data_IF_720539574395
#
_entry.id   IF_720539574395
#
_cell.length_a   1.000
_cell.length_b   1.000
_cell.length_c   1.000
_cell.angle_alpha   90.00
_cell.angle_beta   90.00
_cell.angle_gamma   90.00
#
_symmetry.space_group_name_H-M   'P 1'
#
loop_
_entity.id
_entity.type
_entity.pdbx_description
1 polymer ?
#
# COMPACT_ATOMS: atom_id res chain seq x y z
N UNK A 1 -24.16 1.32 -1.81
CA UNK A 1 -23.27 1.69 -2.90
C UNK A 1 -22.29 1.11 -3.14
N UNK A 2 -21.81 0.40 -4.60
CA UNK A 2 -20.94 0.62 -4.56
C UNK A 2 -19.72 1.81 -4.52
N UNK A 3 -18.75 1.24 -3.80
CA UNK A 3 -17.55 2.42 -2.97
C UNK A 3 -16.20 2.04 -4.01
N UNK A 4 -15.16 2.95 -4.59
CA UNK A 4 -14.00 2.71 -4.53
C UNK A 4 -13.36 3.53 -4.11
N UNK A 5 -13.17 3.91 -2.35
CA UNK A 5 -12.53 4.93 -1.84
C UNK A 5 -10.92 4.68 -1.29
N UNK A 6 -10.56 5.40 -1.37
CA UNK A 6 -8.90 5.50 -1.09
C UNK A 6 -8.49 6.23 0.18
N UNK A 7 -8.27 5.92 1.18
CA UNK A 7 -7.55 6.48 2.12
C UNK A 7 -6.32 6.34 2.64
N UNK A 8 -5.62 7.47 2.59
CA UNK A 8 -4.07 7.72 3.23
C UNK A 8 -3.73 7.21 4.86
N UNK A 9 -2.99 6.35 5.22
CA UNK A 9 -3.32 6.11 6.46
C UNK A 9 -2.15 6.12 7.25
N UNK A 10 -0.77 6.18 6.64
CA UNK A 10 0.45 6.70 6.77
C UNK A 10 1.70 7.26 5.41
N UNK A 11 2.24 7.82 5.11
CA UNK A 11 2.80 8.46 4.11
C UNK A 11 4.20 8.68 3.89
N UNK A 12 5.26 8.45 5.11
CA UNK A 12 6.63 8.28 5.40
C UNK A 12 7.08 7.47 4.78
N UNK A 13 8.09 7.36 4.24
CA UNK A 13 9.14 6.58 3.94
C UNK A 13 10.05 6.25 5.23
N UNK A 14 10.62 5.50 5.29
CA UNK A 14 12.01 4.80 6.23
C UNK A 14 11.51 4.68 7.91
N UNK A 15 11.43 5.70 8.12
CA UNK A 15 10.66 5.39 9.94
C UNK A 15 9.65 6.26 10.31
N UNK A 16 8.99 5.94 10.98
CA UNK A 16 8.02 7.34 11.09
C UNK A 16 8.43 8.50 12.47
N UNK A 17 7.65 9.96 12.10
CA UNK A 17 8.36 10.70 13.12
C UNK A 17 6.99 11.20 13.71
N UNK A 18 7.51 11.70 15.34
CA UNK A 18 6.52 12.12 16.11
C UNK A 18 6.61 13.15 16.36
N UNK A 19 6.77 14.30 16.38
CA UNK A 19 6.79 15.31 16.15
C UNK A 19 5.92 16.72 15.67
N UNK A 20 5.76 17.49 16.30
CA UNK A 20 4.52 18.71 16.19
C UNK A 20 4.83 19.55 14.31
N UNK A 21 6.29 19.03 14.15
CA UNK A 21 6.41 19.69 12.65
C UNK A 21 5.76 19.13 11.65
N UNK A 22 5.19 17.85 11.84
CA UNK A 22 4.65 16.49 10.88
C UNK A 22 3.11 16.36 10.99
N UNK A 23 2.47 17.44 11.78
CA UNK A 23 0.92 17.05 11.94
C UNK A 23 0.04 17.19 11.04
N UNK A 24 0.63 18.07 9.91
CA UNK A 24 -0.38 18.28 8.56
C UNK A 24 -0.43 17.42 7.58
N UNK A 25 0.91 16.36 7.30
CA UNK A 25 0.80 15.61 6.42
C UNK A 25 0.78 14.06 7.06
N UNK A 26 1.28 14.10 8.53
CA UNK A 26 0.83 12.89 8.98
C UNK A 26 2.57 12.18 9.00
N UNK A 27 2.60 11.31 10.60
CA UNK A 27 4.35 10.97 10.40
C UNK A 27 4.06 9.46 10.76
N UNK A 28 3.15 8.79 10.31
CA UNK A 28 3.20 7.41 9.78
C UNK A 28 3.38 6.74 8.58
N UNK A 29 4.30 5.60 8.79
CA UNK A 29 4.87 4.87 7.31
C UNK A 29 3.96 4.22 6.46
N UNK A 30 4.23 4.14 5.43
CA UNK A 30 3.32 3.28 4.07
C UNK A 30 2.48 2.54 4.68
N UNK A 31 1.42 3.08 4.65
CA UNK A 31 -0.50 2.49 4.83
C UNK A 31 -1.49 2.86 4.32
N UNK A 32 -1.97 2.63 2.99
CA UNK A 32 -3.12 2.71 2.56
C UNK A 32 -4.25 2.22 2.48
N UNK A 33 -5.32 2.20 2.89
CA UNK A 33 -7.00 1.78 2.96
C UNK A 33 -7.37 1.89 1.37
N UNK A 34 -8.30 0.96 1.17
CA UNK A 34 -9.08 0.90 0.04
C UNK A 34 -10.64 0.17 0.29
N UNK A 35 -11.09 0.69 0.41
CA UNK A 35 -12.74 0.38 0.51
C UNK A 35 -13.68 0.47 -0.95
N UNK A 36 -13.47 -1.15 -1.74
CA UNK A 36 -13.96 -1.50 -2.77
C UNK A 36 -14.73 -2.47 -2.62
N UNK A 37 -15.61 -2.36 -3.68
CA UNK A 37 -16.88 -3.30 -3.83
C UNK A 37 -17.06 -4.34 -2.82
N UNK A 38 -17.29 -3.43 -1.59
CA UNK A 38 -17.63 -4.11 -0.22
C UNK A 38 -16.40 -4.93 0.68
N UNK A 39 -15.18 -4.42 -0.28
CA UNK A 39 -13.82 -5.38 0.33
C UNK A 39 -12.99 -4.48 1.05
N UNK A 40 -12.28 -4.61 2.21
CA UNK A 40 -11.25 -3.62 2.72
C UNK A 40 -9.70 -4.62 1.87
N UNK A 41 -8.91 -3.57 1.47
CA UNK A 41 -7.78 -3.92 0.84
C UNK A 41 -7.03 -2.45 1.90
N UNK A 42 -5.96 -2.98 1.91
CA UNK A 42 -4.55 -2.57 2.78
C UNK A 42 -3.33 -2.95 1.90
N UNK A 43 -3.20 -1.40 1.48
CA UNK A 43 -1.72 -1.33 0.60
C UNK A 43 -0.81 -1.48 1.81
N UNK A 44 0.56 -1.84 1.99
CA UNK A 44 1.36 -2.02 2.90
C UNK A 44 1.04 -1.93 4.57
N UNK A 45 1.70 -1.97 5.68
CA UNK A 45 1.56 -2.21 6.53
C UNK A 45 2.51 -1.89 7.73
N UNK A 46 2.85 -0.39 7.44
CA UNK A 46 3.53 0.62 8.28
C UNK A 46 2.91 0.96 9.21
N UNK A 47 3.15 1.66 9.89
CA UNK A 47 2.73 2.06 11.83
C UNK A 47 1.38 2.91 11.51
N UNK A 48 0.72 3.65 10.08
CA UNK A 48 -0.54 3.79 9.61
C UNK A 48 -1.40 2.70 9.98
N UNK A 49 -1.09 1.36 9.66
CA UNK A 49 -1.77 0.23 9.70
C UNK A 49 -2.67 0.13 11.57
N UNK A 50 -1.98 0.99 12.61
CA UNK A 50 -2.77 0.90 14.18
C UNK A 50 -3.21 1.98 14.04
N UNK A 51 -3.90 2.85 13.85
CA UNK A 51 -4.62 3.84 13.73
C UNK A 51 -6.20 3.19 12.95
N UNK A 52 -6.04 2.81 11.56
CA UNK A 52 -6.78 2.12 11.07
C UNK A 52 -7.08 0.90 11.77
N UNK A 53 -6.47 0.09 13.13
CA UNK A 53 -6.96 -1.01 13.65
C UNK A 53 -7.66 -0.76 14.32
N UNK A 54 -7.46 0.89 15.41
CA UNK A 54 -8.29 1.06 16.27
C UNK A 54 -9.48 1.77 16.04
N UNK A 55 -9.86 2.42 14.57
CA UNK A 55 -10.67 2.37 14.08
C UNK A 55 -11.72 1.34 13.61
N UNK A 56 -11.42 0.17 13.35
CA UNK A 56 -12.12 -1.19 13.04
C UNK A 56 -12.54 -1.66 14.41
N UNK A 57 -11.40 -1.84 15.18
CA UNK A 57 -12.35 -1.84 16.69
C UNK A 57 -13.12 -1.09 17.35
N UNK A 58 -12.97 0.15 16.81
CA UNK A 58 -14.69 0.98 17.40
C UNK A 58 -15.51 0.76 16.53
N UNK A 59 -15.33 0.40 15.26
CA UNK A 59 -16.61 -0.54 14.40
C UNK A 59 -17.06 -1.30 14.97
N UNK A 60 -16.08 -2.58 14.74
CA UNK A 60 -16.83 -3.94 15.61
C UNK A 60 -17.36 -3.58 17.00
N UNK A 61 -16.54 -2.69 17.84
CA UNK A 61 -17.90 -2.95 19.06
C UNK A 61 -19.33 -2.19 18.64
N UNK A 62 -19.06 -0.82 18.39
CA UNK A 62 -20.18 -0.61 18.01
C UNK A 62 -21.49 -1.54 16.87
N UNK A 63 -20.83 -2.28 16.42
CA UNK A 63 -21.97 -3.41 15.54
C UNK A 63 -23.31 -3.80 15.98
N UNK A 64 -22.74 -4.29 17.50
CA UNK A 64 -23.82 -5.41 18.19
C UNK A 64 -23.67 -5.57 19.67
N UNK A 65 -24.42 -5.95 20.44
CA UNK A 65 -24.36 -5.67 21.92
C UNK A 65 -23.59 -6.65 22.17
N UNK A 66 -23.62 -8.09 21.88
CA UNK A 66 -22.68 -9.14 21.99
C UNK A 66 -21.72 -9.30 20.72
N UNK A 67 -20.85 -10.36 21.44
CA UNK A 67 -19.55 -11.02 20.41
C UNK A 67 -20.44 -11.65 18.62
N UNK A 68 -21.56 -12.15 19.35
CA UNK A 68 -22.57 -13.02 18.04
C UNK A 68 -23.07 -12.35 16.96
N UNK A 69 -23.41 -11.08 18.00
CA UNK A 69 -23.97 -9.91 16.74
C UNK A 69 -23.34 -8.68 16.10
N UNK A 70 -22.03 -8.76 16.59
CA UNK A 70 -21.20 -8.08 15.87
C UNK A 70 -20.41 -8.21 14.57
N UNK A 71 -20.31 -7.25 13.75
CA UNK A 71 -19.91 -7.60 12.04
C UNK A 71 -18.44 -8.23 12.13
N UNK A 72 -18.15 -9.24 11.86
CA UNK A 72 -16.66 -9.85 11.81
C UNK A 72 -15.82 -8.94 10.82
N UNK A 73 -14.88 -8.66 10.90
CA UNK A 73 -13.49 -8.04 10.39
C UNK A 73 -12.72 -9.17 9.11
N UNK A 74 -13.05 -8.18 8.04
CA UNK A 74 -12.14 -9.00 6.99
C UNK A 74 -11.27 -8.14 5.68
N UNK A 75 -10.02 -8.14 6.32
CA UNK A 75 -9.22 -7.78 5.25
C UNK A 75 -8.46 -8.66 4.39
N UNK A 76 -8.27 -8.18 3.28
CA UNK A 76 -7.00 -8.32 2.35
C UNK A 76 -5.76 -7.50 2.54
N UNK A 77 -4.25 -7.47 3.19
CA UNK A 77 -3.34 -6.80 3.42
C UNK A 77 -2.42 -7.41 2.31
N UNK A 78 -2.12 -6.34 1.34
CA UNK A 78 -0.86 -6.40 0.37
C UNK A 78 0.13 -5.90 0.63
N UNK A 79 1.55 -6.85 0.48
CA UNK A 79 2.68 -5.87 1.18
C UNK A 79 3.33 -5.60 -0.36
N UNK A 80 4.03 -4.42 -0.71
CA UNK A 80 5.00 -4.26 -1.66
C UNK A 80 6.14 -4.81 -1.45
N UNK A 81 6.74 -5.02 -0.24
CA UNK A 81 7.77 -5.53 0.00
C UNK A 81 7.61 -5.94 1.53
N UNK A 82 8.91 -6.03 2.27
CA UNK A 82 9.03 -6.47 3.60
C UNK A 82 9.95 -5.55 4.09
N UNK A 83 10.48 -4.17 4.02
CA UNK A 83 11.01 -3.17 5.09
C UNK A 83 10.18 -2.67 5.78
N UNK A 84 11.26 -2.37 7.07
CA UNK A 84 10.49 -2.14 8.25
C UNK A 84 9.08 -1.33 7.92
N UNK A 85 9.19 0.29 7.46
CA UNK A 85 8.37 1.03 7.43
C UNK A 85 6.62 0.43 6.68
N UNK A 86 7.15 -0.83 5.91
CA UNK A 86 5.78 -1.19 4.79
C UNK A 86 5.75 -3.01 6.03
N UNK A 87 6.10 -3.16 7.31
CA UNK A 87 5.33 -4.02 8.07
C UNK A 87 4.91 -4.01 9.57
N UNK A 88 5.78 -2.84 10.12
CA UNK A 88 5.91 -2.20 11.52
C UNK A 88 4.65 -2.39 11.96
N UNK A 89 3.39 -2.11 11.43
CA UNK A 89 1.96 -2.25 12.22
C UNK A 89 1.75 -3.24 12.32
N UNK A 90 2.07 -4.59 11.43
CA UNK A 90 1.22 -5.88 11.77
C UNK A 90 1.25 -6.09 13.11
N UNK A 91 1.86 -6.51 14.23
CA UNK A 91 1.89 -7.00 14.99
C UNK A 91 1.12 -6.12 16.38
N UNK A 92 0.77 -4.72 15.75
CA UNK A 92 0.24 -3.71 16.46
C UNK A 92 -1.59 -3.59 15.94
N UNK A 93 -1.58 -4.68 15.07
CA UNK A 93 -3.29 -4.31 14.16
C UNK A 93 -4.13 -5.36 15.06
N UNK A 94 -5.04 -4.43 16.12
CA UNK A 94 -5.60 -5.16 16.90
C UNK A 94 -6.66 -6.02 16.34
N UNK A 95 -7.32 -6.22 15.20
CA UNK A 95 -8.33 -6.97 14.79
C UNK A 95 -7.26 -8.27 14.88
N UNK A 96 -6.09 -8.55 14.57
CA UNK A 96 -5.57 -9.97 14.59
C UNK A 96 -5.72 -10.47 16.00
N UNK A 97 -5.74 -9.89 16.84
CA UNK A 97 -6.15 -10.34 18.20
C UNK A 97 -8.10 -10.75 18.61
N UNK A 98 -8.48 -11.18 17.03
CA UNK A 98 -10.12 -11.36 17.42
C UNK A 98 -10.40 -12.64 16.60
N UNK A 99 -10.84 -13.68 17.30
CA UNK A 99 -11.13 -14.38 16.62
C UNK A 99 -12.26 -14.79 15.72
N UNK A 100 -13.17 -13.79 15.06
CA UNK A 100 -13.85 -13.65 14.26
C UNK A 100 -13.40 -12.75 13.56
N UNK A 101 -12.01 -12.51 13.49
CA UNK A 101 -11.35 -11.78 11.97
C UNK A 101 -11.06 -12.63 10.73
N UNK A 102 -10.98 -12.37 9.66
CA UNK A 102 -10.20 -13.29 8.41
C UNK A 102 -9.25 -11.97 7.99
N UNK A 103 -8.16 -12.39 7.96
CA UNK A 103 -6.66 -11.65 7.29
C UNK A 103 -6.34 -12.72 6.20
N UNK A 104 -6.28 -11.83 5.39
CA UNK A 104 -5.54 -12.90 4.05
C UNK A 104 -4.04 -11.46 4.00
N UNK A 105 -3.01 -12.14 3.78
CA UNK A 105 -2.01 -10.93 3.72
C UNK A 105 -0.94 -11.37 2.40
N UNK A 106 -0.73 -11.11 0.99
CA UNK A 106 -0.26 -11.13 -0.16
C UNK A 106 0.67 -10.80 -0.25
N UNK A 107 2.11 -11.15 -0.38
CA UNK A 107 2.99 -10.42 -0.83
C UNK A 107 4.47 -11.15 -1.59
N UNK A 108 5.33 -10.63 -1.96
CA UNK A 108 6.98 -11.20 -2.77
C UNK A 108 7.12 -11.76 -1.25
N UNK A 109 7.85 -13.06 -2.40
CA UNK A 109 8.98 -13.88 -1.81
C UNK A 109 10.86 -13.29 -1.47
N UNK A 110 11.20 -13.41 -1.00
CA UNK A 110 12.85 -12.56 -0.75
C UNK A 110 13.57 -14.59 -1.14
N UNK A 111 14.57 -14.25 -1.74
CA UNK A 111 15.19 -15.34 -1.63
C UNK A 111 14.95 -17.26 -1.42
N UNK A 112 14.08 -17.81 -1.80
CA UNK A 112 13.59 -19.07 -1.53
C UNK A 112 13.05 -19.03 -0.57
N UNK A 113 12.57 -17.94 0.28
CA UNK A 113 12.01 -18.33 1.53
C UNK A 113 10.56 -17.56 1.64
N UNK A 114 9.25 -18.15 2.28
CA UNK A 114 7.80 -17.96 2.44
C UNK A 114 7.78 -16.76 3.22
N UNK A 115 7.02 -15.66 2.59
CA UNK A 115 6.36 -14.71 3.44
C UNK A 115 5.83 -14.66 4.63
N UNK A 116 5.73 -15.95 5.10
CA UNK A 116 5.27 -16.12 6.53
C UNK A 116 6.18 -16.57 7.52
N UNK A 117 7.44 -16.90 6.80
CA UNK A 117 8.68 -16.86 7.92
C UNK A 117 9.30 -15.99 7.68
N UNK A 118 9.39 -15.13 6.66
CA UNK A 118 10.22 -13.77 6.68
C UNK A 118 9.10 -12.68 7.84
N UNK A 119 7.88 -12.60 7.80
CA UNK A 119 7.04 -11.99 8.49
C UNK A 119 7.61 -12.49 10.14
N UNK A 120 7.10 -14.28 10.58
CA UNK A 120 7.88 -14.24 11.76
C UNK A 120 9.05 -14.04 12.10
N UNK A 121 10.12 -14.25 11.47
CA UNK A 121 11.38 -14.00 12.13
C UNK A 121 11.26 -12.67 12.17
N UNK A 122 11.19 -11.34 11.39
CA UNK A 122 11.00 -9.91 11.07
C UNK A 122 10.19 -9.34 12.69
N UNK A 123 9.16 -9.75 12.90
CA UNK A 123 8.04 -9.01 13.54
C UNK A 123 7.97 -9.58 15.08
N UNK A 124 8.11 -10.83 15.18
CA UNK A 124 6.88 -12.06 16.07
C UNK A 124 8.00 -12.44 16.63
N UNK A 125 9.50 -12.81 16.77
CA UNK A 125 10.45 -13.91 17.46
C UNK A 125 10.92 -13.21 18.94
N UNK A 126 11.75 -12.41 18.86
CA UNK A 126 12.35 -11.70 20.00
C UNK A 126 12.01 -10.40 20.15
N UNK A 127 11.49 -9.65 19.01
CA UNK A 127 11.12 -8.52 19.46
C UNK A 127 9.50 -8.12 19.55
N UNK A 128 9.05 -9.06 19.65
CA UNK A 128 7.54 -9.09 20.17
C UNK A 128 6.92 -10.02 21.17
N UNK A 129 6.11 -10.00 21.88
CA UNK A 129 5.87 -10.86 23.14
C UNK A 129 4.95 -11.92 23.24
N UNK A 130 4.37 -12.01 21.45
CA UNK A 130 3.88 -13.57 21.02
C UNK A 130 4.24 -13.65 19.33
N UNK A 131 4.29 -14.87 19.24
CA UNK A 131 4.39 -15.59 18.31
C UNK A 131 3.57 -15.70 17.02
N UNK A 132 3.73 -15.38 15.92
CA UNK A 132 2.92 -15.35 14.61
C UNK A 132 1.68 -16.70 14.78
N UNK A 133 2.23 -17.93 15.53
CA UNK A 133 0.97 -18.98 15.52
C UNK A 133 -0.18 -18.52 16.99
N UNK A 134 0.19 -17.30 17.94
CA UNK A 134 -0.38 -16.59 19.16
C UNK A 134 -1.56 -15.93 18.39
N UNK A 135 -1.78 -15.62 17.34
CA UNK A 135 -2.57 -14.68 16.00
C UNK A 135 -4.03 -15.28 16.48
N UNK A 136 -4.56 -14.90 17.17
CA UNK A 136 -6.45 -15.47 17.25
C UNK A 136 -7.30 -15.22 15.73
N UNK A 137 -6.86 -14.75 14.94
CA UNK A 137 -7.36 -13.94 14.32
C UNK A 137 -7.49 -15.40 13.07
N UNK A 138 -8.23 -15.67 12.15
CA UNK A 138 -7.98 -16.83 10.99
C UNK A 138 -7.08 -15.83 9.76
N UNK A 139 -5.82 -16.22 10.17
CA UNK A 139 -4.73 -15.68 9.11
C UNK A 139 -4.39 -16.40 8.13
N UNK A 140 -4.26 -15.87 6.84
CA UNK A 140 -3.67 -16.78 5.55
C UNK A 140 -2.46 -15.45 5.42
N UNK A 141 -1.17 -16.49 5.01
CA UNK A 141 -0.35 -15.28 4.03
C UNK A 141 0.30 -16.17 3.29
N UNK A 142 -0.06 -15.39 2.06
CA UNK A 142 0.05 -15.83 0.73
C UNK A 142 1.28 -15.50 -0.18
N UNK A 143 2.60 -16.54 -1.06
CA UNK A 143 3.37 -15.87 -1.36
C UNK A 143 2.95 -15.61 -2.51
N UNK A 144 3.14 -14.43 -3.26
CA UNK A 144 2.63 -14.17 -4.86
C UNK A 144 3.51 -13.77 -5.93
N UNK A 145 3.69 -14.01 -7.07
CA UNK A 145 4.24 -13.92 -8.00
C UNK A 145 4.11 -12.95 -9.21
N UNK A 146 4.43 -12.14 -10.17
CA UNK A 146 4.17 -11.38 -11.30
C UNK A 146 2.95 -12.51 -11.87
N UNK A 147 2.76 -13.48 -11.85
CA UNK A 147 1.88 -14.24 -13.06
C UNK A 147 0.99 -14.61 -11.83
N UNK A 148 0.81 -13.87 -10.69
CA UNK A 148 -0.30 -13.88 -10.46
C UNK A 148 -1.44 -12.57 -10.08
N UNK A 149 -3.21 -12.92 -10.30
CA UNK A 149 -3.82 -12.19 -10.05
C UNK A 149 -4.98 -12.42 -8.86
N UNK A 150 -5.08 -11.45 -8.33
CA UNK A 150 -6.04 -11.99 -6.65
C UNK A 150 -7.40 -11.14 -7.02
N UNK A 151 -8.37 -11.82 -7.34
CA UNK A 151 -9.84 -12.35 -7.55
C UNK A 151 -10.87 -11.62 -6.11
N UNK A 152 -11.34 -10.31 -6.04
CA UNK A 152 -12.12 -10.96 -5.09
C UNK A 152 -13.66 -10.99 -4.82
N UNK A 153 -14.63 -11.25 -4.37
CA UNK A 153 -15.87 -11.42 -4.89
C UNK A 153 -16.45 -11.69 -3.31
N UNK A 154 -17.48 -10.81 -3.54
CA UNK A 154 -18.27 -10.48 -2.25
C UNK A 154 -18.52 -11.60 -1.51
N UNK A 155 -18.35 -12.15 -0.26
CA UNK A 155 -18.92 -12.97 0.59
C UNK A 155 -17.98 -14.39 0.14
N UNK A 156 -17.05 -14.69 -0.53
CA UNK A 156 -15.96 -15.63 -0.86
C UNK A 156 -14.36 -15.21 -0.43
N UNK A 157 -13.68 -15.83 0.04
CA UNK A 157 -12.44 -15.86 0.05
C UNK A 157 -11.26 -15.11 -1.05
N UNK A 158 -10.38 -14.56 -0.84
CA UNK A 158 -9.41 -14.36 -2.35
C UNK A 158 -9.39 -15.50 -3.01
N UNK A 159 -9.29 -15.19 -4.20
CA UNK A 159 -8.91 -16.40 -5.54
C UNK A 159 -7.58 -15.66 -6.14
N UNK A 160 -6.70 -16.74 -5.91
CA UNK A 160 -5.12 -16.45 -6.42
C UNK A 160 -5.39 -17.11 -7.81
N UNK A 161 -5.60 -16.66 -9.06
CA UNK A 161 -5.41 -17.49 -10.11
C UNK A 161 -4.53 -16.62 -11.52
N UNK A 162 -3.58 -17.62 -12.22
CA UNK A 162 -2.20 -16.87 -12.81
C UNK A 162 -3.06 -16.87 -13.65
N UNK A 163 -2.20 -15.56 -14.64
CA UNK A 163 -2.23 -14.97 -16.26
C UNK A 163 -3.30 -15.22 -17.36
N UNK A 164 -2.06 -16.89 -17.01
CA UNK A 164 -3.30 -17.41 -18.37
C UNK A 164 -4.56 -17.90 -17.76
N UNK A 165 -4.77 -18.36 -16.78
CA UNK A 165 -5.65 -18.94 -16.31
C UNK A 165 -7.24 -17.91 -16.19
N UNK A 166 -6.54 -16.93 -15.82
CA UNK A 166 -7.32 -15.13 -15.87
C UNK A 166 -8.28 -15.00 -16.86
N UNK A 167 -7.15 -15.04 -18.51
CA UNK A 167 -7.86 -14.40 -19.37
C UNK A 167 -8.79 -16.10 -20.32
N UNK A 168 -8.81 -17.17 -19.46
CA UNK A 168 -9.93 -17.86 -19.78
C UNK A 168 -10.77 -18.02 -18.65
N UNK A 169 -10.97 -17.54 -17.73
CA UNK A 169 -12.54 -17.27 -16.99
C UNK A 169 -13.45 -15.92 -17.32
N UNK A 170 -14.57 -15.93 -17.65
CA UNK A 170 -15.18 -15.05 -16.81
C UNK A 170 -15.43 -14.23 -15.50
N UNK A 171 -14.99 -12.80 -15.69
CA UNK A 171 -15.01 -12.16 -14.64
C UNK A 171 -16.11 -10.67 -14.78
N UNK A 172 -16.67 -10.59 -13.54
CA UNK A 172 -18.05 -10.01 -13.86
C UNK A 172 -17.28 -8.67 -13.25
N UNK A 173 -17.91 -7.40 -13.81
CA UNK A 173 -17.49 -6.44 -13.34
C UNK A 173 -18.26 -5.57 -11.78
N UNK A 174 -18.70 -6.63 -10.95
CA UNK A 174 -18.90 -6.42 -9.42
C UNK A 174 -17.50 -7.30 -9.15
N UNK A 175 -16.76 -7.85 -9.80
CA UNK A 175 -15.63 -8.54 -9.25
C UNK A 175 -14.34 -7.47 -8.98
N UNK A 176 -13.62 -7.67 -7.55
CA UNK A 176 -12.71 -6.81 -7.31
C UNK A 176 -11.26 -7.58 -8.46
N UNK A 177 -10.52 -6.91 -8.91
CA UNK A 177 -9.46 -7.48 -9.92
C UNK A 177 -8.06 -6.71 -9.28
N UNK A 178 -7.19 -7.61 -8.83
CA UNK A 178 -5.81 -7.07 -8.29
C UNK A 178 -4.80 -7.64 -9.14
N UNK A 179 -4.15 -7.37 -9.45
CA UNK A 179 -3.09 -7.31 -10.73
C UNK A 179 -1.08 -6.82 -9.87
N UNK A 180 -0.40 -7.35 -10.48
CA UNK A 180 1.05 -6.56 -9.51
C UNK A 180 1.95 -7.16 -10.35
N UNK A 181 2.56 -6.65 -10.82
CA UNK A 181 4.37 -6.81 -11.15
C UNK A 181 5.46 -6.69 -10.30
N UNK A 182 6.66 -7.52 -10.60
CA UNK A 182 7.98 -6.97 -9.67
C UNK A 182 8.58 -5.87 -10.56
N UNK A 183 9.34 -5.12 -9.75
CA UNK A 183 10.30 -4.24 -10.02
C UNK A 183 11.19 -3.97 -9.61
N UNK A 184 12.44 -4.20 -10.26
CA UNK A 184 13.44 -4.26 -9.15
C UNK A 184 14.82 -2.93 -8.98
N UNK A 185 13.47 -1.74 -9.44
CA UNK A 185 13.94 -0.20 -9.06
C UNK A 185 14.26 -0.41 -7.75
N UNK A 186 14.50 -0.81 -6.73
CA UNK A 186 14.49 -0.51 -5.36
C UNK A 186 15.59 -1.86 -5.06
N UNK A 187 16.50 -1.82 -3.76
CA UNK A 187 17.28 -2.94 -3.36
C UNK A 187 17.06 -3.96 -2.87
N UNK A 188 17.92 -4.90 -2.74
CA UNK A 188 17.89 -6.09 -2.01
C UNK A 188 16.64 -7.28 -3.16
N UNK A 189 15.54 -7.07 -2.83
CA UNK A 189 14.57 -8.02 -2.83
C UNK A 189 13.19 -7.41 -4.74
N UNK A 190 13.58 -6.51 -4.65
CA UNK A 190 12.31 -5.02 -5.46
C UNK A 190 11.33 -5.47 -4.65
N UNK A 191 10.41 -4.30 -5.24
CA UNK A 191 8.84 -3.94 -4.97
C UNK A 191 7.92 -4.17 -5.79
N UNK A 192 6.77 -4.98 -5.70
CA UNK A 192 5.35 -4.95 -5.94
C UNK A 192 4.88 -3.51 -6.08
N UNK A 193 4.78 -3.61 -7.68
CA UNK A 193 3.43 -2.50 -7.43
C UNK A 193 2.11 -3.02 -8.13
N UNK A 194 1.21 -2.47 -7.32
CA UNK A 194 0.07 -3.16 -7.34
C UNK A 194 -1.00 -2.42 -8.14
N UNK A 195 -1.56 -2.95 -9.12
CA UNK A 195 -3.25 -2.54 -9.81
C UNK A 195 -4.51 -2.86 -9.09
N UNK A 196 -5.53 -2.08 -8.79
CA UNK A 196 -6.87 -2.31 -8.42
C UNK A 196 -7.03 -2.25 -9.33
N UNK A 197 -8.51 -2.98 -9.55
CA UNK A 197 -9.56 -2.61 -10.97
C UNK A 197 -10.67 -2.68 -10.66
N UNK A 198 -12.05 -1.86 -10.45
CA UNK A 198 -13.34 -2.16 -10.66
C UNK A 198 -13.94 -1.53 -11.26
N UNK A 199 -15.18 -1.80 -12.00
CA UNK A 199 -16.35 -1.11 -12.77
C UNK A 199 -15.72 -0.50 -13.65
N UNK A 200 -14.53 -0.56 -14.26
CA UNK A 200 -13.86 0.18 -15.41
C UNK A 200 -13.15 1.09 -14.91
N UNK A 201 -12.94 1.09 -13.61
CA UNK A 201 -11.87 1.93 -12.82
C UNK A 201 -10.77 1.14 -12.31
N UNK A 202 -9.52 2.06 -12.52
CA UNK A 202 -8.32 1.85 -11.75
C UNK A 202 -7.44 2.95 -11.21
N UNK A 203 -6.68 1.97 -9.79
CA UNK A 203 -5.88 2.86 -8.98
C UNK A 203 -4.73 1.62 -8.55
N UNK A 204 -3.01 2.40 -9.01
CA UNK A 204 -2.09 1.73 -8.93
C UNK A 204 -1.50 2.51 -7.61
N UNK A 205 -0.76 1.33 -7.40
CA UNK A 205 0.63 1.56 -5.94
C UNK A 205 1.50 1.43 -6.31
N UNK A 206 2.61 2.42 -6.77
CA UNK A 206 4.19 2.52 -7.03
C UNK A 206 4.93 3.20 -5.78
N UNK A 207 4.87 2.06 -4.69
CA UNK A 207 5.52 3.14 -4.04
C UNK A 207 7.08 2.39 -3.94
N UNK A 208 7.70 3.09 -3.48
CA UNK A 208 9.25 2.46 -3.06
C UNK A 208 10.10 1.92 -4.07
N UNK A 209 10.20 3.20 -5.47
CA UNK A 209 10.55 2.49 -6.76
C UNK A 209 11.25 3.92 -7.46
N UNK A 210 13.11 3.19 -7.49
CA UNK A 210 13.34 4.75 -8.29
C UNK A 210 12.98 4.35 -10.15
N UNK A 211 12.70 5.91 -10.16
CA UNK A 211 12.37 5.78 -11.74
C UNK A 211 13.73 6.29 -12.75
N UNK A 212 13.65 5.87 -13.57
CA UNK A 212 14.74 5.93 -15.01
C UNK A 212 14.52 7.19 -15.52
N UNK A 213 15.88 7.84 -16.30
CA UNK A 213 15.80 8.51 -17.53
C UNK A 213 15.32 7.87 -18.76
N UNK A 214 13.92 8.57 -19.14
CA UNK A 214 13.26 7.94 -20.22
C UNK A 214 11.86 7.35 -19.69
N UNK A 215 12.12 7.30 -18.37
CA UNK A 215 10.72 5.84 -17.64
C UNK A 215 11.08 4.58 -17.39
N UNK A 216 9.89 4.04 -16.59
CA UNK A 216 9.77 2.66 -16.54
C UNK A 216 9.20 1.97 -17.50
N UNK A 217 9.20 1.49 -18.52
CA UNK A 217 8.41 1.20 -19.95
C UNK A 217 7.48 -0.18 -19.36
N UNK A 218 7.70 -0.82 -17.73
CA UNK A 218 6.83 -1.65 -17.28
C UNK A 218 5.57 -0.74 -16.29
N UNK A 219 6.07 -0.23 -15.62
CA UNK A 219 5.13 1.05 -15.04
C UNK A 219 4.46 1.32 -15.93
N UNK A 220 4.78 2.41 -17.18
CA UNK A 220 4.45 2.40 -18.11
C UNK A 220 3.20 2.37 -18.78
N UNK A 221 3.60 0.80 -18.95
CA UNK A 221 2.32 -0.43 -19.55
C UNK A 221 1.50 -0.63 -18.62
N UNK A 222 1.51 -0.67 -17.67
CA UNK A 222 1.06 -1.43 -16.21
C UNK A 222 -0.39 -0.56 -16.23
N UNK A 223 0.43 0.46 -15.78
CA UNK A 223 -0.31 1.76 -15.13
C UNK A 223 -1.07 3.28 -16.24
N UNK A 224 -1.05 2.43 -17.67
CA UNK A 224 -1.80 3.31 -18.77
C UNK A 224 -3.25 3.54 -18.39
N UNK A 225 -3.70 4.51 -18.76
CA UNK A 225 -4.94 4.76 -18.26
C UNK A 225 -5.01 4.72 -17.05
N UNK A 226 -4.47 4.77 -16.12
CA UNK A 226 -5.03 4.59 -14.60
C UNK A 226 -6.05 5.77 -14.27
N UNK A 227 -6.89 5.57 -13.53
CA UNK A 227 -7.71 6.68 -13.01
C UNK A 227 -7.02 7.45 -11.88
N UNK A 228 -6.24 6.50 -10.84
CA UNK A 228 -5.08 7.10 -9.87
C UNK A 228 -3.70 6.35 -10.39
N UNK A 229 -2.59 7.58 -9.80
CA UNK A 229 -1.66 6.79 -9.51
C UNK A 229 -1.09 7.10 -8.70
N UNK A 230 -0.65 6.47 -7.10
CA UNK A 230 0.29 6.70 -6.07
C UNK A 230 1.73 6.21 -6.41
N UNK A 231 2.60 7.02 -6.83
CA UNK A 231 4.03 6.83 -6.38
C UNK A 231 4.87 7.72 -5.90
N UNK A 232 6.11 6.57 -5.69
CA UNK A 232 7.05 7.43 -4.37
C UNK A 232 7.46 8.70 -5.03
N UNK A 233 7.70 9.51 -4.13
CA UNK A 233 8.08 10.87 -4.19
C UNK A 233 8.82 11.19 -3.01
N UNK A 234 10.21 10.44 -2.90
CA UNK A 234 10.37 10.78 -1.44
C UNK A 234 11.75 11.77 -1.31
N UNK A 235 12.68 12.19 -2.49
CA UNK A 235 13.92 13.15 -2.51
C UNK A 235 12.83 14.57 -3.36
N UNK A 236 13.31 15.51 -2.98
CA UNK A 236 13.68 16.58 -3.89
C UNK A 236 14.96 16.49 -5.16
N UNK A 237 15.14 17.21 -6.42
CA UNK A 237 16.12 16.77 -7.37
C UNK A 237 17.56 17.31 -6.62
N UNK A 238 17.83 17.74 -5.54
CA UNK A 238 19.08 18.63 -4.91
C UNK A 238 19.51 17.33 -3.72
N UNK A 239 18.42 17.09 -3.16
CA UNK A 239 18.45 16.01 -2.29
C UNK A 239 18.75 14.65 -2.63
N UNK A 240 18.15 14.52 -3.90
CA UNK A 240 18.66 12.88 -5.18
C UNK A 240 19.83 13.20 -5.38
N UNK A 241 20.52 14.18 -5.80
CA UNK A 241 21.53 14.80 -6.63
C UNK A 241 22.95 14.99 -5.40
N UNK A 242 22.89 14.93 -3.97
CA UNK A 242 23.42 15.83 -3.24
C UNK A 242 24.99 15.19 -3.50
N UNK A 243 25.72 16.29 -3.35
CA UNK A 243 27.32 15.91 -3.73
C UNK A 243 27.55 15.26 -2.56
N UNK A 244 27.04 15.23 -1.02
CA UNK A 244 27.58 14.34 0.22
C UNK A 244 26.68 13.38 0.37
N UNK A 245 25.41 13.50 -0.28
CA UNK A 245 24.81 12.20 0.63
C UNK A 245 24.08 11.36 -0.58
N UNK A 246 24.57 11.77 -2.14
CA UNK A 246 23.78 10.72 -2.84
C UNK A 246 22.76 10.11 -2.76
N UNK A 247 21.63 9.63 -3.70
CA UNK A 247 20.39 8.92 -3.21
C UNK A 247 20.15 8.38 -4.50
N UNK A 248 20.90 8.40 -5.52
CA UNK A 248 21.05 7.34 -6.69
C UNK A 248 21.41 5.94 -6.27
N UNK A 249 20.26 5.15 -6.61
CA UNK A 249 20.60 3.50 -6.34
C UNK A 249 19.54 3.03 -4.52
N UNK A 250 19.04 4.07 -3.85
CA UNK A 250 18.45 3.71 -2.81
C UNK A 250 16.73 3.02 -2.73
N UNK A 251 16.37 3.21 -4.41
CA UNK A 251 15.47 2.51 -4.77
C UNK A 251 13.91 3.86 -4.56
N UNK A 252 14.05 4.86 -4.79
CA UNK A 252 13.59 5.99 -4.22
C UNK A 252 13.47 7.32 -5.50
N UNK A 253 11.90 7.76 -5.72
CA UNK A 253 12.21 8.86 -7.41
C UNK A 253 12.09 10.21 -6.23
N UNK A 254 12.39 11.00 -7.34
CA UNK A 254 12.20 12.60 -7.20
C UNK A 254 10.55 13.10 -7.48
N UNK A 255 10.15 14.19 -7.00
CA UNK A 255 9.24 14.50 -7.51
C UNK A 255 8.45 14.72 -8.81
N UNK A 256 9.56 15.33 -9.42
CA UNK A 256 9.78 15.38 -10.64
C UNK A 256 9.61 14.24 -11.60
N UNK A 257 9.95 12.73 -11.47
CA UNK A 257 10.70 11.90 -11.90
C UNK A 257 8.95 11.29 -11.48
N UNK A 258 8.40 11.38 -10.79
CA UNK A 258 6.92 11.02 -10.62
C UNK A 258 5.80 11.69 -11.62
N UNK A 259 5.91 12.91 -11.60
CA UNK A 259 5.50 13.74 -12.58
C UNK A 259 5.58 12.95 -14.14
N UNK A 260 6.72 12.61 -14.23
CA UNK A 260 7.28 12.53 -15.56
C UNK A 260 6.52 10.99 -15.63
N UNK A 261 6.54 10.24 -15.06
CA UNK A 261 5.62 8.98 -14.60
C UNK A 261 4.07 8.93 -14.87
N UNK A 262 3.54 10.08 -14.21
CA UNK A 262 1.89 10.44 -14.60
C UNK A 262 1.95 10.43 -16.10
N UNK A 263 2.83 11.49 -16.50
CA UNK A 263 2.74 12.31 -17.96
C UNK A 263 2.84 10.70 -18.72
N UNK A 264 3.94 9.84 -18.67
CA UNK A 264 4.02 8.49 -19.66
C UNK A 264 2.99 7.74 -19.54
N UNK A 265 2.45 7.36 -18.33
CA UNK A 265 1.20 6.44 -18.09
C UNK A 265 -0.12 7.01 -18.63
N UNK A 266 -0.36 8.37 -18.73
CA UNK A 266 -1.59 8.92 -19.40
C UNK A 266 -2.53 8.85 -18.27
N UNK A 267 -1.65 8.86 -16.80
CA UNK A 267 -2.78 8.88 -15.51
C UNK A 267 -3.27 9.65 -15.19
N UNK A 268 -4.98 9.58 -14.97
CA UNK A 268 -6.04 11.06 -14.45
C UNK A 268 -5.46 11.68 -13.71
N UNK A 269 -5.32 10.95 -12.69
CA UNK A 269 -4.30 11.98 -11.67
C UNK A 269 -3.22 11.27 -10.81
N UNK A 270 -2.22 11.91 -10.00
CA UNK A 270 -1.22 11.64 -9.14
C UNK A 270 -1.37 11.70 -7.90
N UNK A 271 -0.48 11.05 -7.09
CA UNK A 271 0.04 11.14 -5.49
C UNK A 271 0.87 11.30 -5.49
N UNK A 272 1.80 12.24 -4.78
CA UNK A 272 2.58 11.98 -4.15
C UNK A 272 2.91 11.10 -3.10
N UNK A 273 3.82 10.14 -2.74
CA UNK A 273 3.50 9.21 -1.36
C UNK A 273 4.86 8.76 -1.02
N UNK A 274 5.31 8.59 -0.03
CA UNK A 274 6.69 8.15 0.30
C UNK A 274 7.91 9.21 0.87
N UNK A 275 7.43 10.27 1.24
CA UNK A 275 7.97 11.60 1.92
C UNK A 275 9.26 11.35 2.77
N UNK A 276 10.40 11.44 2.53
CA UNK A 276 11.85 11.64 3.54
C UNK A 276 11.13 12.26 4.72
N UNK A 277 11.44 11.28 5.48
CA UNK A 277 11.35 11.99 7.28
C UNK A 277 11.58 12.93 7.85
N UNK A 278 12.71 13.47 7.22
CA UNK A 278 13.51 15.05 7.43
C UNK A 278 12.32 15.88 6.87
N UNK A 279 11.44 15.59 6.20
CA UNK A 279 10.43 16.93 5.21
C UNK A 279 9.81 17.26 6.63
N UNK A 280 9.49 17.97 7.27
CA UNK A 280 8.38 18.82 7.93
C UNK A 280 7.22 19.36 7.08
N UNK A 281 6.28 19.43 7.83
CA UNK A 281 5.42 20.27 7.03
C UNK A 281 5.30 21.42 6.30
N UNK A 282 6.53 22.32 6.79
CA UNK A 282 6.91 23.57 6.11
C UNK A 282 7.46 22.73 4.25
N UNK A 283 8.58 22.34 4.72
CA UNK A 283 9.00 21.74 3.37
C UNK A 283 8.09 21.35 2.36
N UNK A 284 7.07 20.57 2.81
CA UNK A 284 5.61 19.87 2.19
C UNK A 284 4.89 20.47 1.39
N UNK A 285 4.65 21.65 2.17
CA UNK A 285 3.61 22.61 1.79
C UNK A 285 4.81 23.88 0.77
N UNK A 286 5.95 23.68 0.46
CA UNK A 286 6.54 24.29 -0.18
C UNK A 286 6.81 24.06 -1.52
N UNK A 287 7.06 22.43 -1.26
CA UNK A 287 7.02 21.45 -2.18
C UNK A 287 5.08 21.49 -2.88
N UNK A 288 4.76 21.43 -2.20
CA UNK A 288 3.00 21.40 -2.80
C UNK A 288 2.91 22.87 -3.55
N UNK A 289 3.47 23.81 -3.26
CA UNK A 289 3.27 25.12 -4.13
C UNK A 289 3.75 25.12 -5.68
N UNK A 290 4.94 24.43 -5.82
CA UNK A 290 5.96 23.81 -7.08
C UNK A 290 4.86 22.59 -7.55
N UNK A 291 4.83 21.86 -7.04
CA UNK A 291 4.26 20.15 -7.78
C UNK A 291 2.49 20.28 -7.50
N UNK A 292 2.11 20.75 -6.87
CA UNK A 292 0.89 20.31 -7.04
C UNK A 292 -0.55 21.48 -7.73
N UNK A 293 -1.19 20.65 -8.20
CA UNK A 293 -2.67 21.49 -9.21
C UNK A 293 -3.86 20.19 -9.03
N UNK A 294 -4.71 20.82 -9.80
CA UNK A 294 -6.03 19.56 -9.69
C UNK A 294 -6.22 18.47 -9.83
N UNK A 295 -5.15 17.97 -10.88
CA UNK A 295 -4.61 16.44 -10.70
C UNK A 295 -3.07 15.72 -10.10
N UNK A 296 -2.30 16.91 -9.51
CA UNK A 296 -1.61 16.68 -9.05
C UNK A 296 -1.42 16.49 -7.21
N UNK A 297 -1.61 15.70 -6.44
CA UNK A 297 -2.00 15.78 -4.88
C UNK A 297 -0.70 15.21 -4.49
N UNK A 298 -0.55 16.28 -3.05
CA UNK A 298 0.47 15.57 -1.95
C UNK A 298 -0.74 14.51 -1.01
N UNK A 299 -0.12 13.43 -1.09
CA UNK A 299 -0.70 12.42 -0.05
C UNK A 299 -0.20 12.96 1.81
N UNK A 300 -1.50 12.70 2.80
CA UNK A 300 -1.28 13.05 4.02
C UNK A 300 -2.53 12.35 4.35
N UNK A 301 -2.25 11.99 5.94
CA UNK A 301 -3.01 11.03 6.39
C UNK A 301 -4.48 11.78 6.51
N UNK A 302 -5.53 11.00 6.48
CA UNK A 302 -6.75 11.17 6.20
C UNK A 302 -7.04 11.68 5.29
N UNK A 303 -6.36 12.06 3.81
CA UNK A 303 -6.84 12.01 2.72
C UNK A 303 -7.77 11.01 2.44
N UNK A 304 -9.17 11.17 1.67
CA UNK A 304 -9.90 10.31 1.09
C UNK A 304 -10.19 10.76 -0.30
N UNK A 305 -10.01 9.76 -1.71
CA UNK A 305 -10.20 9.50 -2.75
C UNK A 305 -11.04 9.06 -3.35
N UNK A 306 -12.22 9.51 -4.01
CA UNK A 306 -13.05 8.47 -4.32
C UNK A 306 -13.01 8.05 -5.61
N UNK A 307 -12.66 7.15 -6.56
CA UNK A 307 -12.91 7.06 -7.90
C UNK A 307 -14.45 6.67 -8.62
N UNK A 308 -15.54 6.06 -8.16
CA UNK A 308 -16.62 6.08 -7.99
C UNK A 308 -17.65 7.11 -8.00
#
# INVERSE_FOLDING_TARGET
MSAFNIKFRGVRGSYPVANKEFLNYGGNTSCVEVNVGGHLIILDAGTGLIDLGNELMQKYIESGNTITERNPISATILLSHIHQDHILGIPFFKPMHLASTKINVFGGVAQDEKLETELSKLLFTKTFPLDLGDIAAELTINDLNEANYIVLRKGESPVVTRVLDFYSNQYNDDDVIISCYKSFAHPQNGVFVYKITYKGKSFVYSTDKESYEGGDKKLIKFARNCNLLVHDAQYTVEDYLSIYTPKQGFGHSTFDMAIDAKRQTNAEKLVFFHYDPSYDDNKLDDLAKIYTNDDVIMAKEGLELNLL
#
